data_IF_692063987282
#
_entry.id   IF_692063987282
#
_cell.length_a   1.000
_cell.length_b   1.000
_cell.length_c   1.000
_cell.angle_alpha   90.00
_cell.angle_beta   90.00
_cell.angle_gamma   90.00
#
_symmetry.space_group_name_H-M   'P 1'
#
loop_
_entity.id
_entity.type
_entity.pdbx_description
1 polymer ?
#
# COMPACT_ATOMS: atom_id res chain seq x y z
N UNK A 1 -19.43 13.31 -1.06
CA UNK A 1 -18.38 13.73 -2.44
C UNK A 1 -18.22 12.27 -3.03
N UNK A 2 -18.24 12.30 -3.90
CA UNK A 2 -17.65 11.21 -5.35
C UNK A 2 -16.65 11.54 -5.54
N UNK A 3 -15.37 11.25 -5.10
CA UNK A 3 -14.05 11.19 -5.26
C UNK A 3 -13.81 9.99 -6.66
N UNK A 4 -13.02 10.64 -7.51
CA UNK A 4 -12.57 10.05 -8.68
C UNK A 4 -11.77 8.41 -8.32
N UNK A 5 -11.34 7.43 -8.69
CA UNK A 5 -10.71 6.04 -8.60
C UNK A 5 -9.07 6.72 -8.88
N UNK A 6 -9.01 8.13 -9.94
CA UNK A 6 -7.83 8.16 -10.22
C UNK A 6 -7.21 9.28 -8.33
N UNK A 7 -8.37 10.09 -8.23
CA UNK A 7 -7.68 10.81 -6.78
C UNK A 7 -7.49 9.46 -5.80
N UNK A 8 -8.21 8.94 -5.22
CA UNK A 8 -7.84 7.50 -4.47
C UNK A 8 -6.16 6.62 -4.57
N UNK A 9 -6.39 6.56 -6.13
CA UNK A 9 -5.11 5.60 -6.78
C UNK A 9 -3.85 7.26 -5.91
N UNK A 10 -4.15 8.09 -6.42
CA UNK A 10 -3.12 9.58 -6.32
C UNK A 10 -2.72 9.52 -4.76
N UNK A 11 -3.84 9.46 -3.78
CA UNK A 11 -3.61 9.34 -2.64
C UNK A 11 -3.23 8.21 -1.93
N UNK A 12 -3.31 7.31 -2.33
CA UNK A 12 -2.78 5.69 -1.97
C UNK A 12 -1.06 5.79 -2.29
N UNK A 13 -1.13 6.43 -3.49
CA UNK A 13 0.41 6.44 -3.97
C UNK A 13 1.27 7.44 -2.98
N UNK A 14 1.26 8.24 -2.88
CA UNK A 14 1.80 9.44 -2.22
C UNK A 14 1.95 9.17 -0.77
N UNK A 15 0.56 8.76 -0.25
CA UNK A 15 0.98 8.04 1.33
C UNK A 15 2.10 7.00 1.57
N UNK A 16 2.23 6.02 0.93
CA UNK A 16 2.27 4.76 0.20
C UNK A 16 4.44 5.14 0.59
N UNK A 17 4.39 6.09 -0.65
CA UNK A 17 5.46 6.83 -0.80
C UNK A 17 6.20 7.27 0.47
N UNK A 18 5.26 8.55 1.45
CA UNK A 18 5.92 9.31 2.24
C UNK A 18 5.89 8.49 3.76
N UNK A 19 4.82 6.95 3.78
CA UNK A 19 4.77 5.86 5.11
C UNK A 19 6.42 5.34 4.79
N UNK A 20 6.79 4.69 3.54
CA UNK A 20 7.88 3.91 2.75
C UNK A 20 8.89 5.11 3.22
N UNK A 21 8.73 6.19 2.85
CA UNK A 21 10.16 7.30 2.94
C UNK A 21 10.44 7.42 4.71
N UNK A 22 9.14 7.39 5.58
CA UNK A 22 9.76 7.12 7.24
C UNK A 22 9.98 6.02 7.70
N UNK A 23 10.17 4.87 6.44
CA UNK A 23 10.46 3.45 7.39
C UNK A 23 9.21 2.82 7.71
N UNK A 24 8.02 3.12 7.69
CA UNK A 24 7.00 2.77 8.33
C UNK A 24 5.91 2.17 7.13
N UNK A 25 6.71 2.05 6.26
CA UNK A 25 5.68 0.91 5.20
C UNK A 25 4.74 -0.11 5.33
N UNK A 26 5.11 -0.66 6.79
CA UNK A 26 4.27 -1.94 7.25
C UNK A 26 2.63 -0.83 7.84
N UNK A 27 3.02 0.12 8.35
CA UNK A 27 1.72 0.97 8.63
C UNK A 27 0.72 1.54 7.60
N UNK A 28 1.17 1.44 6.62
CA UNK A 28 -0.08 1.13 5.07
C UNK A 28 -1.26 1.01 5.46
N UNK A 29 -1.44 -0.31 6.19
CA UNK A 29 -2.57 -0.56 6.49
C UNK A 29 -3.80 0.04 6.42
N UNK A 30 -3.28 1.31 7.91
CA UNK A 30 -4.22 2.53 8.34
C UNK A 30 -4.60 3.15 7.38
N UNK A 31 -3.95 4.23 6.67
CA UNK A 31 -4.63 4.61 5.83
C UNK A 31 -4.96 4.23 4.60
N UNK A 32 -5.00 3.44 4.15
CA UNK A 32 -5.81 1.99 3.32
C UNK A 32 -7.26 1.93 3.82
N UNK A 33 -7.35 1.86 4.83
CA UNK A 33 -8.80 1.96 5.36
C UNK A 33 -9.32 2.85 5.63
N UNK A 34 -8.48 4.02 5.67
CA UNK A 34 -8.98 5.54 5.60
C UNK A 34 -9.63 5.23 3.80
N UNK A 35 -8.71 5.20 3.00
CA UNK A 35 -9.08 5.27 1.36
C UNK A 35 -10.32 4.69 1.51
N UNK A 36 -10.40 3.24 1.87
CA UNK A 36 -11.35 2.17 1.69
C UNK A 36 -12.80 2.89 1.84
N UNK A 37 -12.58 3.45 3.00
CA UNK A 37 -13.65 4.04 3.61
C UNK A 37 -14.50 5.33 3.04
N UNK A 38 -13.81 6.41 2.74
CA UNK A 38 -14.14 7.35 2.21
C UNK A 38 -14.12 7.72 0.38
N UNK A 39 -12.53 6.86 0.05
CA UNK A 39 -12.92 7.36 -1.10
C UNK A 39 -12.99 6.21 -2.55
N UNK A 40 -13.13 4.67 -1.80
CA UNK A 40 -13.50 3.88 -2.73
C UNK A 40 -14.69 3.21 -2.89
N UNK A 41 -15.68 2.73 -3.77
CA UNK A 41 -16.98 2.37 -3.38
C UNK A 41 -17.17 0.93 -3.65
N UNK A 42 -16.15 0.63 -4.60
CA UNK A 42 -16.08 -0.83 -4.44
C UNK A 42 -14.95 -2.08 -4.22
N UNK A 43 -15.39 -2.89 -3.51
CA UNK A 43 -13.93 -4.06 -3.48
C UNK A 43 -13.43 -4.43 -4.66
N UNK A 44 -14.09 -4.59 -5.80
CA UNK A 44 -13.02 -4.53 -6.80
C UNK A 44 -12.11 -3.76 -7.29
N UNK A 45 -12.47 -2.37 -7.22
CA UNK A 45 -11.19 -1.57 -7.23
C UNK A 45 -10.30 -1.34 -6.12
N UNK A 46 -10.38 -1.69 -4.96
CA UNK A 46 -9.27 -1.78 -4.05
C UNK A 46 -8.10 -2.54 -4.51
N UNK A 47 -7.83 -3.57 -5.45
CA UNK A 47 -6.73 -3.90 -5.73
C UNK A 47 -6.20 -3.17 -6.64
N UNK A 48 -6.64 -2.19 -7.01
CA UNK A 48 -5.78 -1.02 -7.94
C UNK A 48 -5.85 -0.14 -6.87
N UNK A 49 -6.15 0.28 -5.79
CA UNK A 49 -5.80 0.79 -4.59
C UNK A 49 -4.19 0.20 -4.00
N UNK A 50 -4.50 -0.79 -3.89
CA UNK A 50 -2.95 -1.53 -3.58
C UNK A 50 -1.69 -2.20 -4.12
N UNK A 51 -2.30 -1.49 -5.28
CA UNK A 51 -1.22 -1.47 -6.95
C UNK A 51 -0.29 -0.20 -6.53
N UNK A 52 -1.89 1.01 -6.71
CA UNK A 52 -1.02 2.63 -5.90
C UNK A 52 0.00 1.96 -5.15
N UNK A 53 -0.19 2.01 -4.52
CA UNK A 53 -0.09 1.84 -2.55
C UNK A 53 1.58 0.62 -2.90
N UNK A 54 1.52 -0.20 -3.55
CA UNK A 54 3.04 -0.86 -3.81
C UNK A 54 3.81 -0.47 -4.68
N UNK A 55 3.42 0.32 -5.37
CA UNK A 55 3.89 1.06 -6.57
C UNK A 55 4.10 2.48 -5.86
N UNK A 56 3.96 3.07 -4.87
CA UNK A 56 4.37 4.09 -4.21
C UNK A 56 5.55 3.40 -3.49
N UNK A 57 5.73 2.33 -2.44
CA UNK A 57 6.74 1.57 -1.96
C UNK A 57 7.73 1.58 -2.65
N UNK A 58 7.47 1.10 -3.63
CA UNK A 58 8.81 0.75 -5.07
C UNK A 58 9.22 1.62 -5.41
N UNK A 59 8.89 2.70 -5.54
CA UNK A 59 9.71 4.24 -6.10
C UNK A 59 10.11 4.69 -5.13
N UNK A 60 9.94 4.50 -3.82
CA UNK A 60 10.61 5.05 -2.60
C UNK A 60 11.76 3.88 -2.37
N UNK A 61 11.75 2.77 -2.75
CA UNK A 61 12.83 1.84 -2.08
C UNK A 61 14.00 1.65 -3.26
N UNK A 62 14.06 2.27 -4.56
CA UNK A 62 14.03 2.83 -6.00
C UNK A 62 14.59 4.52 -5.60
N UNK A 63 14.53 5.12 -4.78
CA UNK A 63 15.33 6.25 -4.41
C UNK A 63 16.54 6.23 -4.29
N UNK A 64 16.92 7.35 -3.76
CA UNK A 64 18.27 7.57 -3.78
C UNK A 64 18.69 7.39 -2.51
N UNK A 65 17.85 7.22 -1.50
CA UNK A 65 18.04 6.35 0.05
C UNK A 65 18.12 5.02 -0.06
N UNK A 66 16.99 4.36 -1.19
CA UNK A 66 17.24 3.29 -1.01
C UNK A 66 18.12 1.87 -1.75
N UNK A 67 19.26 2.73 -2.27
CA UNK A 67 20.43 2.44 -3.21
C UNK A 67 20.92 1.47 -1.70
N UNK A 68 21.18 1.93 -0.53
CA UNK A 68 21.94 1.61 0.56
C UNK A 68 21.15 0.68 0.97
N UNK A 69 19.75 -0.01 1.29
CA UNK A 69 18.84 -0.62 1.38
C UNK A 69 18.77 -1.91 -0.03
N UNK A 70 19.03 -1.64 -1.10
CA UNK A 70 19.17 -2.50 -1.82
C UNK A 70 20.48 -3.51 -2.05
N UNK A 71 21.79 -2.70 -1.56
CA UNK A 71 23.07 -3.32 -0.86
C UNK A 71 22.83 -4.06 0.00
N UNK A 72 22.18 -3.84 1.38
CA UNK A 72 22.34 -4.48 2.79
C UNK A 72 21.01 -5.71 1.96
N UNK A 73 19.75 -5.44 1.86
CA UNK A 73 19.37 -6.94 1.06
C UNK A 73 19.83 -7.76 0.17
N UNK A 74 20.91 -7.10 -0.69
CA UNK A 74 21.68 -7.94 -1.81
C UNK A 74 22.52 -9.22 -0.72
N UNK A 75 23.14 -8.65 0.29
CA UNK A 75 23.89 -9.01 1.53
C UNK A 75 23.11 -10.34 1.66
N UNK A 76 22.05 -9.73 2.51
CA UNK A 76 21.21 -11.11 3.33
C UNK A 76 20.89 -11.67 2.10
N UNK A 77 20.34 -11.84 0.74
CA UNK A 77 20.42 -12.57 -0.35
C UNK A 77 21.41 -13.68 -0.82
N UNK A 78 22.29 -12.95 -0.70
CA UNK A 78 23.90 -14.04 -0.71
C UNK A 78 24.02 -14.99 0.46
N UNK A 79 23.87 -14.43 1.52
CA UNK A 79 23.62 -15.40 2.39
C UNK A 79 23.11 -16.22 2.78
N UNK A 80 21.67 -16.07 2.75
CA UNK A 80 20.00 -16.63 2.44
C UNK A 80 20.71 -17.58 1.65
N UNK A 81 21.20 -17.69 0.16
CA UNK A 81 21.44 -18.13 -0.76
C UNK A 81 20.42 -17.87 -1.33
N UNK A 82 19.51 -16.89 -1.42
CA UNK A 82 18.30 -16.57 -2.14
C UNK A 82 18.21 -16.11 -3.89
N UNK A 83 18.23 -16.95 -4.34
CA UNK A 83 18.35 -16.80 -5.93
C UNK A 83 17.50 -15.23 -6.36
N UNK A 84 18.03 -14.58 -7.05
CA UNK A 84 17.72 -13.00 -7.81
C UNK A 84 17.75 -12.03 -6.53
N UNK A 85 18.95 -12.68 -5.43
CA UNK A 85 19.54 -11.28 -5.08
C UNK A 85 18.39 -10.35 -3.43
N UNK A 86 18.78 -8.90 -4.31
CA UNK A 86 17.83 -8.08 -3.84
C UNK A 86 16.65 -7.65 -4.52
N UNK A 87 16.22 -8.46 -5.89
CA UNK A 87 15.30 -8.25 -6.60
C UNK A 87 14.70 -8.90 -5.77
N UNK A 88 14.23 -9.92 -5.71
CA UNK A 88 13.81 -10.68 -4.91
C UNK A 88 12.71 -10.53 -3.58
N UNK A 89 13.91 -9.69 -2.86
CA UNK A 89 13.19 -8.96 -1.22
C UNK A 89 12.37 -7.78 -2.21
N UNK A 90 12.42 -6.74 -2.71
CA UNK A 90 11.64 -5.96 -3.60
C UNK A 90 10.49 -6.87 -4.17
N UNK A 91 10.17 -7.76 -4.66
CA UNK A 91 9.29 -8.44 -5.36
C UNK A 91 8.37 -8.89 -4.07
N UNK A 92 8.91 -9.49 -2.97
CA UNK A 92 8.52 -10.02 -1.65
C UNK A 92 7.41 -8.51 -0.97
N UNK A 93 8.46 -7.50 -0.83
CA UNK A 93 8.07 -6.41 -0.12
C UNK A 93 6.73 -5.69 -0.93
N UNK A 94 6.84 -5.85 -2.52
CA UNK A 94 6.02 -5.03 -2.99
C UNK A 94 4.58 -6.20 -3.28
N UNK A 95 4.80 -7.55 -3.19
CA UNK A 95 3.56 -8.73 -2.90
C UNK A 95 3.26 -8.19 -1.40
N UNK A 96 3.58 -7.97 -0.65
CA UNK A 96 3.37 -8.08 0.77
C UNK A 96 2.30 -6.67 0.74
N UNK A 97 3.17 -5.31 0.39
CA UNK A 97 2.52 -4.28 0.21
C UNK A 97 0.63 -3.90 -0.53
N UNK A 98 1.05 -4.57 -1.79
CA UNK A 98 -0.11 -4.99 -2.32
C UNK A 98 -1.27 -5.98 -1.70
N UNK A 99 -0.94 -6.78 -0.84
CA UNK A 99 -1.82 -7.62 -0.22
C UNK A 99 -2.48 -6.94 1.08
N UNK A 100 -1.41 -6.32 2.17
CA UNK A 100 -1.99 -5.33 3.00
C UNK A 100 -3.00 -4.22 2.48
N UNK A 101 -2.19 -3.12 1.70
CA UNK A 101 -3.17 -2.41 0.87
C UNK A 101 -4.82 -2.78 0.83
N UNK A 102 -4.69 -3.82 -0.12
CA UNK A 102 -5.52 -4.46 -0.83
C UNK A 102 -6.76 -4.74 0.13
N UNK A 103 -6.45 -5.23 1.24
CA UNK A 103 -7.12 -5.88 2.53
C UNK A 103 -7.96 -4.45 3.03
N UNK A 104 -6.71 -3.90 3.86
CA UNK A 104 -6.60 -2.54 4.02
C UNK A 104 -8.60 -1.75 3.56
N UNK A 105 -7.87 -1.29 2.37
CA UNK A 105 -9.11 -0.30 1.68
C UNK A 105 -10.37 -1.81 1.40
N UNK A 106 -10.30 -2.90 1.46
CA UNK A 106 -11.48 -3.45 1.13
C UNK A 106 -12.30 -3.48 2.69
N UNK A 107 -11.60 -4.03 3.97
CA UNK A 107 -12.13 -3.57 4.97
C UNK A 107 -12.68 -2.33 5.41
N UNK A 108 -11.94 -1.05 4.62
CA UNK A 108 -12.97 0.11 4.62
C UNK A 108 -13.98 0.79 3.88
N UNK A 109 -14.01 -0.05 2.52
CA UNK A 109 -15.27 -0.09 2.09
C UNK A 109 -16.52 -1.22 2.42
N UNK A 110 -16.00 -1.90 3.04
CA UNK A 110 -17.14 -2.89 3.89
C UNK A 110 -17.79 -2.25 5.09
N UNK A 111 -17.08 -1.13 5.64
CA UNK A 111 -17.64 -0.67 6.78
C UNK A 111 -18.37 0.58 6.19
N UNK A 112 -18.11 1.82 5.17
CA UNK A 112 -18.72 2.20 4.82
C UNK A 112 -20.18 2.19 4.57
N UNK A 113 -20.74 1.57 4.16
CA UNK A 113 -22.22 1.33 4.17
C UNK A 113 -23.01 0.99 5.52
N UNK A 114 -22.44 0.34 6.92
CA UNK A 114 -23.14 0.15 8.11
C UNK A 114 -22.92 1.52 8.72
N UNK A 115 -21.55 2.31 8.81
CA UNK A 115 -21.58 4.02 9.11
C UNK A 115 -23.10 4.78 8.45
N UNK A 116 -23.19 4.44 7.38
CA UNK A 116 -24.19 5.39 6.37
C UNK A 116 -25.49 4.74 7.30
N UNK A 117 -25.56 3.62 7.39
CA UNK A 117 -26.81 3.41 8.06
C UNK A 117 -27.24 3.75 9.49
N UNK A 118 -25.95 4.19 10.34
CA UNK A 118 -25.78 4.55 11.79
C UNK A 118 -26.36 5.67 11.85
N UNK A 119 -25.62 6.79 11.11
CA UNK A 119 -25.71 8.39 10.69
C UNK A 119 -27.76 8.50 10.14
N UNK A 120 -28.51 7.80 9.27
CA UNK A 120 -29.57 8.14 8.77
C UNK A 120 -30.44 7.42 9.73
N UNK A 121 -30.26 6.74 11.19
CA UNK A 121 -30.91 6.76 12.28
C UNK A 121 -30.99 7.89 13.33
N UNK A 122 -29.96 8.49 13.16
CA UNK A 122 -30.37 10.00 14.39
C UNK A 122 -31.03 11.09 13.89
#
# INVERSE_FOLDING_TARGET
MRYSLATAFLISFVLSYALSFSYYWYLIFLPEIIVGLFLVQSAKCSFLIGFAAALGTAVQILSYNGSFRISESALVANIAGIPGGSVTFLVFTGIIVLVVASLGSVIGVSISPMLKKVEEKK
#
